data_IF_726564281938
#
_entry.id   IF_726564281938
#
_cell.length_a   1.000
_cell.length_b   1.000
_cell.length_c   1.000
_cell.angle_alpha   90.00
_cell.angle_beta   90.00
_cell.angle_gamma   90.00
#
_symmetry.space_group_name_H-M   'P 1'
#
loop_
_entity.id
_entity.type
_entity.pdbx_description
1 polymer ?
#
# COMPACT_ATOMS: atom_id res chain seq x y z
N UNK A 1 41.83 -8.78 -25.07
CA UNK A 1 40.96 -9.86 -24.01
C UNK A 1 39.83 -9.39 -24.09
N UNK A 2 38.85 -9.84 -24.86
CA UNK A 2 37.22 -9.89 -24.87
C UNK A 2 36.57 -10.42 -23.29
N UNK A 3 36.66 -9.49 -22.69
CA UNK A 3 35.65 -9.69 -21.74
C UNK A 3 34.46 -10.31 -21.54
N UNK A 4 34.17 -11.43 -21.31
CA UNK A 4 32.97 -12.72 -21.62
C UNK A 4 32.30 -11.74 -20.21
N UNK A 5 31.40 -10.91 -21.05
CA UNK A 5 29.75 -10.34 -20.04
C UNK A 5 28.92 -11.60 -19.45
N UNK A 6 29.16 -11.84 -18.39
CA UNK A 6 28.37 -13.32 -17.93
C UNK A 6 27.06 -12.58 -18.43
N UNK A 7 26.14 -13.32 -18.96
CA UNK A 7 24.63 -12.86 -18.99
C UNK A 7 24.08 -12.66 -17.78
N UNK A 8 23.92 -11.59 -17.86
CA UNK A 8 23.20 -11.14 -16.37
C UNK A 8 21.48 -12.02 -16.88
N UNK A 9 21.52 -13.27 -16.18
CA UNK A 9 20.27 -14.45 -16.14
C UNK A 9 19.27 -13.51 -15.28
N UNK A 10 18.29 -12.31 -16.59
CA UNK A 10 17.18 -11.53 -15.42
C UNK A 10 16.05 -12.45 -14.97
N UNK A 11 16.30 -12.78 -13.51
CA UNK A 11 15.19 -13.83 -12.92
C UNK A 11 13.87 -13.44 -13.43
N UNK A 12 13.09 -14.44 -14.20
CA UNK A 12 11.52 -14.23 -15.09
C UNK A 12 10.67 -14.01 -13.52
N UNK A 13 9.69 -13.16 -14.17
CA UNK A 13 8.71 -12.62 -13.31
C UNK A 13 8.17 -14.06 -12.50
N UNK A 14 7.71 -14.48 -13.02
CA UNK A 14 7.67 -16.04 -12.48
C UNK A 14 7.88 -16.82 -11.87
N UNK A 15 9.03 -16.47 -11.67
CA UNK A 15 10.56 -17.61 -10.86
C UNK A 15 10.31 -16.23 -9.96
N UNK A 16 10.40 -15.02 -9.92
CA UNK A 16 10.38 -14.27 -8.97
C UNK A 16 9.21 -14.54 -7.51
N UNK A 17 8.33 -14.22 -8.49
CA UNK A 17 6.47 -14.81 -7.28
C UNK A 17 6.75 -15.92 -6.95
N UNK A 18 7.20 -17.20 -7.07
CA UNK A 18 7.20 -18.30 -6.97
C UNK A 18 8.07 -18.77 -5.65
N UNK A 19 9.70 -17.74 -5.80
CA UNK A 19 10.66 -18.21 -4.97
C UNK A 19 9.78 -17.28 -3.43
N UNK A 20 9.47 -15.71 -3.68
CA UNK A 20 8.86 -15.43 -2.90
C UNK A 20 7.66 -15.83 -2.38
N UNK A 21 6.51 -16.08 -2.84
CA UNK A 21 5.59 -17.42 -1.99
C UNK A 21 6.37 -17.84 -1.49
N UNK A 22 6.83 -19.00 -1.87
CA UNK A 22 7.69 -20.43 -1.06
C UNK A 22 8.85 -19.81 -0.03
N UNK A 23 9.47 -18.88 -0.11
CA UNK A 23 10.14 -18.48 1.17
C UNK A 23 9.35 -17.82 1.85
N UNK A 24 8.45 -17.42 1.55
CA UNK A 24 7.52 -16.84 2.63
C UNK A 24 6.21 -18.01 3.70
N UNK A 25 6.43 -19.56 3.08
CA UNK A 25 5.25 -19.57 3.20
C UNK A 25 4.00 -19.69 2.98
N UNK A 26 3.85 -18.55 1.84
CA UNK A 26 2.24 -17.64 1.57
C UNK A 26 1.67 -18.78 0.76
N UNK A 27 0.51 -19.16 1.42
CA UNK A 27 -0.90 -19.86 -0.24
C UNK A 27 -1.15 -19.07 -1.03
N UNK A 28 -1.29 -19.18 -1.88
CA UNK A 28 -1.66 -19.11 -3.54
C UNK A 28 -3.20 -17.86 -2.92
N UNK A 29 -3.80 -18.82 -2.98
CA UNK A 29 -4.96 -18.08 -2.24
C UNK A 29 -5.24 -16.87 -1.71
N UNK A 30 -4.02 -16.64 -0.83
CA UNK A 30 -4.15 -15.71 0.26
C UNK A 30 -3.30 -14.55 -0.29
N UNK A 31 -1.99 -14.79 -1.75
CA UNK A 31 -1.60 -13.59 -2.02
C UNK A 31 -2.68 -13.55 -3.48
N UNK A 32 -3.41 -14.24 -4.07
CA UNK A 32 -4.79 -13.87 -4.66
C UNK A 32 -5.70 -12.94 -3.91
N UNK A 33 -5.65 -12.87 -3.12
CA UNK A 33 -6.96 -12.15 -2.34
C UNK A 33 -6.19 -10.64 -1.93
N UNK A 34 -4.61 -10.89 -1.76
CA UNK A 34 -3.96 -9.85 -1.63
C UNK A 34 -3.77 -8.35 -2.67
N UNK A 35 -3.64 -9.27 -3.47
CA UNK A 35 -3.51 -8.54 -5.33
C UNK A 35 -4.56 -8.58 -6.04
N UNK A 36 -6.00 -8.84 -5.10
CA UNK A 36 -7.00 -8.74 -6.25
C UNK A 36 -7.14 -9.73 -7.47
N UNK A 37 -6.76 -10.76 -7.50
CA UNK A 37 -6.86 -11.45 -8.62
C UNK A 37 -7.75 -13.15 -8.44
N UNK A 38 -7.88 -13.93 -9.40
CA UNK A 38 -8.00 -15.34 -9.26
C UNK A 38 -7.02 -15.72 -8.67
N UNK A 39 -7.52 -17.38 -7.94
CA UNK A 39 -6.70 -18.05 -7.84
C UNK A 39 -6.23 -18.82 -9.06
N UNK A 40 -6.98 -19.17 -9.96
CA UNK A 40 -6.33 -19.49 -11.15
C UNK A 40 -5.33 -19.08 -12.07
N UNK A 41 -5.32 -17.83 -12.20
CA UNK A 41 -4.35 -16.42 -12.25
C UNK A 41 -3.34 -16.73 -11.99
N UNK A 42 -2.74 -16.59 -10.42
CA UNK A 42 -1.85 -17.20 -9.44
C UNK A 42 -0.98 -18.15 -10.15
N UNK A 43 -1.68 -19.42 -10.13
CA UNK A 43 -1.07 -20.50 -10.39
C UNK A 43 -0.78 -20.54 -12.13
N UNK A 44 -1.32 -19.82 -12.60
CA UNK A 44 -1.22 -19.57 -13.89
C UNK A 44 0.48 -19.00 -14.71
N UNK A 45 0.60 -17.65 -13.85
CA UNK A 45 1.66 -17.05 -13.51
C UNK A 45 2.66 -18.05 -13.07
N UNK A 46 2.50 -18.64 -11.73
CA UNK A 46 3.96 -19.33 -11.31
C UNK A 46 4.50 -20.59 -12.00
N UNK A 47 3.22 -20.92 -13.01
CA UNK A 47 3.38 -21.91 -13.84
C UNK A 47 4.13 -21.35 -15.13
N UNK A 48 3.54 -20.32 -15.50
CA UNK A 48 4.76 -19.89 -16.48
C UNK A 48 3.93 -19.85 -17.56
N UNK A 49 2.23 -20.31 -17.61
CA UNK A 49 1.24 -20.60 -18.67
C UNK A 49 0.70 -19.41 -19.56
N UNK A 50 0.93 -18.69 -18.61
CA UNK A 50 -0.04 -17.13 -19.18
C UNK A 50 1.07 -16.06 -19.21
N UNK A 51 1.28 -15.57 -19.43
CA UNK A 51 2.06 -13.85 -19.64
C UNK A 51 1.78 -12.96 -18.25
N UNK A 52 2.65 -12.40 -17.98
CA UNK A 52 2.22 -11.50 -16.34
C UNK A 52 1.32 -10.34 -17.23
N UNK A 53 0.49 -9.73 -16.31
CA UNK A 53 -0.55 -8.47 -16.92
C UNK A 53 0.78 -7.45 -17.21
N UNK A 54 0.12 -6.93 -18.04
CA UNK A 54 0.69 -5.76 -18.88
C UNK A 54 -0.22 -4.53 -18.05
N UNK A 55 -0.79 -4.95 -17.09
CA UNK A 55 -1.54 -3.40 -16.34
C UNK A 55 -0.71 -3.23 -15.51
N UNK A 56 -0.50 -2.00 -15.50
CA UNK A 56 0.58 -1.45 -14.53
C UNK A 56 -0.14 -1.95 -12.63
N UNK A 57 -1.32 -1.50 -12.71
CA UNK A 57 -2.25 -1.65 -11.39
C UNK A 57 -1.74 -3.29 -10.61
N UNK A 58 -2.03 -4.36 -11.25
CA UNK A 58 -1.09 -5.77 -11.38
C UNK A 58 -0.22 -5.63 -10.75
N UNK A 59 0.93 -5.47 -11.95
CA UNK A 59 2.28 -5.47 -11.48
C UNK A 59 2.98 -4.70 -10.15
N UNK A 60 1.72 -3.47 -9.91
CA UNK A 60 2.06 -2.46 -8.60
C UNK A 60 1.73 -3.32 -7.37
N UNK A 61 0.96 -4.11 -7.27
CA UNK A 61 0.15 -4.70 -6.11
C UNK A 61 0.68 -6.00 -6.06
N UNK A 62 1.69 -6.41 -6.85
CA UNK A 62 2.22 -7.54 -7.00
C UNK A 62 4.40 -7.18 -5.81
N UNK A 63 4.24 -6.10 -6.44
CA UNK A 63 5.94 -5.42 -5.68
C UNK A 63 5.40 -4.92 -4.68
N UNK A 64 3.66 -4.33 -3.98
CA UNK A 64 3.98 -3.59 -3.05
C UNK A 64 4.07 -5.07 -1.81
N UNK A 65 3.25 -5.93 -2.35
CA UNK A 65 3.03 -7.12 -1.55
C UNK A 65 4.33 -7.80 -1.43
N UNK A 66 5.39 -8.15 -2.92
CA UNK A 66 6.51 -8.35 -2.56
C UNK A 66 7.74 -7.65 -2.18
N UNK A 67 7.19 -6.27 -1.18
CA UNK A 67 8.30 -5.18 -1.13
C UNK A 67 9.44 -5.20 -1.82
N UNK A 68 9.14 -4.78 -3.33
CA UNK A 68 9.73 -4.70 -4.16
C UNK A 68 9.71 -3.73 -5.27
N UNK A 69 10.50 -2.84 -6.23
CA UNK A 69 9.86 -1.71 -7.08
C UNK A 69 9.21 -2.98 -8.06
N UNK A 70 8.42 -1.93 -8.97
CA UNK A 70 7.64 -2.53 -9.70
C UNK A 70 8.51 -2.71 -11.15
N UNK A 71 8.91 -1.80 -11.22
CA UNK A 71 10.18 -1.87 -12.17
C UNK A 71 11.16 -2.67 -12.60
N UNK A 72 11.52 -3.95 -11.21
CA UNK A 72 11.62 -4.93 -11.44
C UNK A 72 11.08 -5.93 -11.84
N UNK A 73 9.67 -6.15 -12.31
CA UNK A 73 9.03 -6.90 -13.81
C UNK A 73 9.29 -6.26 -14.62
N UNK A 74 9.85 -7.70 -15.85
CA UNK A 74 9.98 -7.07 -17.28
C UNK A 74 9.17 -6.34 -18.00
N UNK A 75 7.43 -6.82 -17.48
CA UNK A 75 6.37 -6.54 -17.78
C UNK A 75 6.04 -4.80 -17.43
N UNK A 76 6.54 -4.73 -16.56
CA UNK A 76 6.48 -3.20 -16.06
C UNK A 76 6.32 -1.87 -17.11
N UNK A 77 5.65 -1.06 -17.85
CA UNK A 77 5.99 0.02 -17.84
C UNK A 77 5.93 0.95 -17.22
N UNK A 78 6.97 2.23 -17.21
CA UNK A 78 6.91 2.48 -16.46
C UNK A 78 6.26 4.21 -16.41
N UNK A 79 5.22 4.37 -15.77
CA UNK A 79 4.35 5.65 -15.96
C UNK A 79 5.22 6.66 -16.35
N UNK A 80 5.08 7.62 -17.56
CA UNK A 80 5.66 8.95 -18.11
C UNK A 80 5.64 10.30 -16.93
N UNK A 81 4.42 9.67 -15.86
CA UNK A 81 4.27 11.00 -15.21
C UNK A 81 4.38 10.18 -13.47
N UNK A 82 5.22 10.85 -13.10
CA UNK A 82 5.99 10.44 -11.41
C UNK A 82 4.27 10.38 -10.77
N UNK A 83 5.00 9.26 -9.85
CA UNK A 83 3.79 8.78 -8.84
C UNK A 83 4.11 9.78 -7.39
N UNK A 84 3.10 10.66 -7.63
CA UNK A 84 3.11 10.98 -6.13
C UNK A 84 2.44 10.57 -5.11
N UNK A 85 3.65 9.99 -3.94
CA UNK A 85 3.04 9.15 -2.73
C UNK A 85 2.73 10.25 -1.79
N UNK A 86 1.58 10.06 -1.06
CA UNK A 86 1.54 10.89 -0.16
C UNK A 86 2.40 10.53 1.21
N UNK A 87 3.12 11.28 1.83
CA UNK A 87 3.87 11.91 3.16
C UNK A 87 3.39 10.55 4.11
N UNK A 88 2.06 10.42 4.25
CA UNK A 88 1.06 9.37 5.15
C UNK A 88 1.62 8.31 5.14
N UNK A 89 1.97 8.02 3.42
CA UNK A 89 1.82 6.23 2.83
C UNK A 89 2.99 5.81 3.39
N UNK A 90 4.55 6.76 2.77
CA UNK A 90 5.82 6.97 3.57
C UNK A 90 6.26 6.70 4.79
N UNK A 91 5.25 7.49 5.75
CA UNK A 91 5.11 7.19 6.85
C UNK A 91 4.17 5.93 7.18
N UNK A 92 3.44 5.21 6.96
CA UNK A 92 3.36 3.89 7.62
C UNK A 92 4.17 3.03 6.88
N UNK A 93 4.84 2.67 5.68
CA UNK A 93 6.10 2.28 5.65
C UNK A 93 7.21 2.50 6.60
N UNK A 94 7.48 3.73 6.84
CA UNK A 94 8.77 3.57 7.64
C UNK A 94 8.22 2.94 8.87
N UNK A 95 7.14 3.06 10.20
CA UNK A 95 7.21 2.12 11.01
C UNK A 95 6.58 0.73 10.53
N UNK A 96 6.42 0.49 9.60
CA UNK A 96 6.29 -0.96 9.00
C UNK A 96 8.28 -1.23 9.32
N UNK A 97 8.91 -0.51 8.72
CA UNK A 97 10.06 -0.71 8.61
C UNK A 97 10.68 -0.78 10.03
N UNK A 98 10.61 0.08 10.87
CA UNK A 98 10.95 0.28 11.98
C UNK A 98 10.60 -0.56 13.02
N UNK A 99 9.15 -1.65 13.34
CA UNK A 99 9.13 -3.01 13.79
C UNK A 99 9.11 -3.84 12.83
N UNK A 100 10.20 -4.04 11.75
CA UNK A 100 10.61 -5.10 10.80
C UNK A 100 9.63 -5.86 10.57
N UNK A 101 8.52 -5.68 10.37
CA UNK A 101 6.95 -6.41 9.91
C UNK A 101 6.91 -6.06 8.18
N UNK A 102 7.02 -7.25 7.88
CA UNK A 102 6.86 -7.22 6.03
C UNK A 102 5.33 -6.67 5.84
N UNK A 103 5.47 -6.52 4.75
CA UNK A 103 3.81 -5.75 4.03
C UNK A 103 2.77 -7.59 4.75
N UNK A 104 3.36 -8.59 3.97
CA UNK A 104 2.78 -9.58 4.13
C UNK A 104 1.73 -10.13 5.75
N UNK A 105 3.21 -10.02 6.25
CA UNK A 105 2.29 -10.00 7.61
C UNK A 105 1.77 -8.82 8.43
N UNK A 106 1.36 -7.50 7.89
CA UNK A 106 0.86 -6.14 8.05
C UNK A 106 -0.69 -6.61 7.50
N UNK A 107 -0.69 -6.91 6.13
CA UNK A 107 -2.04 -7.25 5.93
C UNK A 107 -2.57 -8.37 5.99
N UNK A 108 -1.66 -9.63 6.41
CA UNK A 108 -2.70 -10.70 7.39
C UNK A 108 -3.02 -10.34 8.83
N UNK A 109 -3.31 -9.29 9.80
CA UNK A 109 -3.69 -8.72 10.53
C UNK A 109 -5.05 -7.93 10.20
N UNK A 110 -5.54 -7.66 9.20
CA UNK A 110 -6.89 -7.38 8.35
C UNK A 110 -7.45 -8.51 7.56
N UNK A 111 -8.76 -8.38 7.83
CA UNK A 111 -9.96 -9.39 7.61
C UNK A 111 -9.46 -9.36 5.88
N UNK A 112 -9.40 -10.37 5.68
CA UNK A 112 -9.68 -10.86 3.94
C UNK A 112 -9.69 -9.88 2.94
N UNK A 113 -10.80 -9.37 3.07
CA UNK A 113 -11.50 -8.52 2.01
C UNK A 113 -11.29 -6.88 2.31
N UNK A 114 -10.60 -6.08 3.12
CA UNK A 114 -10.10 -5.33 3.19
C UNK A 114 -8.06 -5.42 2.54
N UNK A 115 -7.81 -6.59 2.49
CA UNK A 115 -6.66 -6.69 2.17
C UNK A 115 -5.90 -6.01 1.31
N UNK A 116 -6.59 -5.75 -0.02
CA UNK A 116 -6.60 -5.06 -1.10
C UNK A 116 -6.55 -3.81 -0.97
N UNK A 117 -7.55 -2.89 -0.51
CA UNK A 117 -7.70 -2.00 -0.38
C UNK A 117 -6.75 -1.54 0.89
N UNK A 118 -5.78 -2.32 1.51
CA UNK A 118 -4.94 -1.62 2.36
C UNK A 118 -3.20 -1.83 1.62
N UNK A 119 -3.59 -2.63 0.53
CA UNK A 119 -2.15 -3.15 -0.70
C UNK A 119 -2.48 -1.60 -1.53
N UNK A 120 -3.97 -1.25 -2.12
CA UNK A 120 -3.67 0.23 -2.56
C UNK A 120 -3.75 1.49 -1.98
N UNK A 121 -3.71 1.59 -0.67
CA UNK A 121 -3.12 2.43 0.08
C UNK A 121 -1.67 2.35 0.39
N UNK A 122 -0.82 1.29 0.49
CA UNK A 122 0.47 1.10 0.60
C UNK A 122 1.17 1.46 -0.64
N UNK A 123 0.52 1.24 -1.89
CA UNK A 123 1.47 1.25 -3.09
C UNK A 123 0.61 3.32 -3.43
N UNK A 124 -0.14 4.07 -2.49
CA UNK A 124 -0.03 5.20 -3.18
C UNK A 124 -1.27 5.60 -3.81
N UNK A 125 -1.80 4.41 -4.11
CA UNK A 125 -3.09 4.68 -5.34
C UNK A 125 -4.28 4.82 -4.47
N UNK A 126 -4.31 4.79 -3.31
CA UNK A 126 -5.83 5.13 -2.57
C UNK A 126 -5.31 5.96 -1.31
N UNK A 127 -5.83 6.79 -1.07
CA UNK A 127 -5.38 7.92 -0.38
C UNK A 127 -5.62 7.53 1.56
N UNK A 128 -5.09 7.60 2.22
CA UNK A 128 -5.78 7.36 4.01
C UNK A 128 -7.62 7.57 3.49
N UNK A 129 -7.70 6.58 4.59
CA UNK A 129 -9.43 6.46 4.99
C UNK A 129 -9.50 7.85 5.52
N UNK A 130 -10.56 8.60 5.30
CA UNK A 130 -11.15 9.60 5.93
C UNK A 130 -12.32 9.11 7.07
N UNK A 131 -12.64 8.28 7.37
CA UNK A 131 -12.89 7.63 8.18
C UNK A 131 -12.40 6.90 9.73
N UNK A 132 -11.94 7.88 10.55
CA UNK A 132 -11.26 7.65 11.58
C UNK A 132 -11.13 6.35 12.43
N UNK A 133 -12.38 5.35 12.40
CA UNK A 133 -12.19 3.84 12.84
C UNK A 133 -11.49 3.61 11.36
N UNK A 134 -11.48 3.33 10.57
CA UNK A 134 -11.04 2.58 9.45
C UNK A 134 -9.55 3.32 9.52
N UNK A 135 -9.04 4.56 9.70
CA UNK A 135 -7.61 5.10 10.10
C UNK A 135 -6.97 4.32 11.23
N UNK A 136 -7.82 4.04 12.36
CA UNK A 136 -7.70 3.67 13.41
C UNK A 136 -6.94 2.31 13.39
N UNK A 137 -7.55 1.44 12.94
CA UNK A 137 -7.13 -0.01 12.51
C UNK A 137 -5.81 -0.16 11.88
N UNK A 138 -5.69 0.50 10.87
CA UNK A 138 -4.00 0.21 10.20
C UNK A 138 -3.32 0.80 11.52
N UNK A 139 -3.87 1.99 12.24
CA UNK A 139 -2.83 2.25 13.42
C UNK A 139 -3.12 1.17 14.60
N UNK A 140 -3.63 0.83 14.88
CA UNK A 140 -4.07 -0.31 16.22
C UNK A 140 -2.65 -1.80 15.82
N UNK A 141 -2.68 -1.67 14.61
CA UNK A 141 -2.01 -2.91 14.01
C UNK A 141 -0.59 -2.40 13.85
N UNK A 142 0.01 -1.24 13.67
CA UNK A 142 0.81 -0.90 13.55
C UNK A 142 1.32 0.31 15.19
N UNK A 143 0.46 -0.10 16.22
CA UNK A 143 1.11 0.37 17.53
C UNK A 143 1.17 2.04 17.37
N UNK A 144 0.92 2.43 16.39
CA UNK A 144 0.95 4.11 16.22
C UNK A 144 0.32 5.11 17.60
N UNK A 145 0.80 5.99 17.93
CA UNK A 145 -0.18 6.85 18.91
C UNK A 145 -1.50 7.38 18.63
N UNK A 146 -2.27 8.01 19.79
CA UNK A 146 -3.29 8.24 19.17
C UNK A 146 -3.12 9.98 18.46
N UNK A 147 -2.34 10.44 19.36
CA UNK A 147 -2.24 11.74 18.74
C UNK A 147 -1.49 11.83 17.25
N UNK A 148 -0.74 10.71 16.99
CA UNK A 148 0.18 11.27 15.47
C UNK A 148 -0.94 10.44 14.47
N UNK A 149 -2.25 10.14 14.94
CA UNK A 149 -3.03 9.88 14.28
C UNK A 149 -4.18 10.66 13.69
N UNK A 150 -4.46 11.16 14.94
CA UNK A 150 -5.31 12.21 15.43
C UNK A 150 -5.08 13.51 13.73
N UNK A 151 -3.81 13.88 14.06
CA UNK A 151 -3.05 14.87 13.47
C UNK A 151 -2.62 14.36 12.15
N UNK A 152 -2.30 13.14 11.13
CA UNK A 152 -2.71 12.48 10.37
C UNK A 152 -4.02 12.29 9.58
N UNK A 153 -5.41 12.36 10.52
CA UNK A 153 -6.48 12.36 10.06
C UNK A 153 -6.94 13.82 10.00
N UNK A 154 -6.32 14.95 10.47
CA UNK A 154 -6.68 16.17 10.60
C UNK A 154 -5.95 17.05 9.41
N UNK A 155 -5.08 16.29 9.07
CA UNK A 155 -3.96 16.87 7.77
C UNK A 155 -5.05 16.67 6.43
N UNK A 156 -5.45 15.21 6.59
CA UNK A 156 -6.47 14.70 5.36
C UNK A 156 -7.42 15.40 5.00
N UNK A 157 -8.36 15.63 6.52
CA UNK A 157 -9.28 16.06 6.22
C UNK A 157 -9.33 17.79 5.84
N UNK A 158 -8.26 17.92 6.45
CA UNK A 158 -8.16 19.41 6.10
C UNK A 158 -7.86 19.57 4.57
N UNK A 159 -7.11 18.91 3.61
CA UNK A 159 -6.91 18.66 2.31
C UNK A 159 -8.48 18.35 1.49
N UNK A 160 -9.37 17.75 2.12
CA UNK A 160 -10.91 17.44 1.70
C UNK A 160 -10.93 18.39 1.30
N UNK A 161 -11.39 19.56 2.44
CA UNK A 161 -12.22 20.44 2.77
C UNK A 161 -11.65 21.51 1.39
N UNK A 162 -10.56 21.85 1.55
CA UNK A 162 -9.48 22.65 0.65
C UNK A 162 -10.05 22.43 -0.54
N UNK A 163 -9.63 20.89 -1.48
CA UNK A 163 -9.65 20.61 -2.32
C UNK A 163 -11.66 20.79 -2.94
N UNK A 164 -12.58 20.72 -1.62
CA UNK A 164 -13.84 21.17 -2.07
C UNK A 164 -14.38 22.31 -1.94
N UNK A 165 -13.13 23.20 -1.77
CA UNK A 165 -13.50 24.80 -1.98
C UNK A 165 -13.47 25.75 -1.11
N UNK A 166 -13.42 25.02 0.36
CA UNK A 166 -13.32 25.59 1.50
C UNK A 166 -11.65 26.28 1.67
N UNK A 167 -12.00 27.90 1.58
CA UNK A 167 -10.76 28.53 2.04
C UNK A 167 -10.26 28.29 3.98
N UNK A 168 -9.84 27.40 4.63
CA UNK A 168 -9.55 27.02 5.62
C UNK A 168 -8.77 28.25 6.36
N UNK A 169 -7.78 29.07 5.44
CA UNK A 169 -6.91 30.10 6.46
C UNK A 169 -8.04 31.57 6.45
N UNK A 170 -8.85 31.58 5.60
CA UNK A 170 -9.78 32.18 5.96
C UNK A 170 -11.18 32.11 7.00
N UNK A 171 -11.36 30.69 7.11
CA UNK A 171 -12.01 30.12 8.25
C UNK A 171 -11.76 29.32 9.08
N UNK A 172 -10.42 29.90 9.50
CA UNK A 172 -9.25 29.14 10.33
C UNK A 172 -10.30 28.90 11.54
N UNK A 173 -11.14 30.01 12.29
CA UNK A 173 -11.77 29.71 13.37
C UNK A 173 -12.51 28.80 13.37
N UNK A 174 -13.35 28.53 12.65
CA UNK A 174 -14.17 27.61 12.24
C UNK A 174 -13.62 26.03 12.31
N UNK A 175 -12.47 26.26 11.19
CA UNK A 175 -11.92 25.28 11.25
C UNK A 175 -11.38 24.48 12.35
N UNK A 176 -10.32 25.46 13.61
CA UNK A 176 -10.17 24.92 14.45
C UNK A 176 -11.02 24.26 15.27
N UNK A 177 -12.12 25.16 15.55
CA UNK A 177 -13.22 24.37 16.17
C UNK A 177 -13.61 23.41 16.18
N UNK A 178 -14.32 23.05 14.78
CA UNK A 178 -14.37 21.50 14.62
C UNK A 178 -13.26 20.56 14.64
N UNK A 179 -12.05 20.92 14.50
CA UNK A 179 -10.83 20.00 14.77
C UNK A 179 -10.60 19.59 16.74
N UNK A 180 -10.78 20.98 17.43
CA UNK A 180 -10.57 20.63 18.65
C UNK A 180 -11.80 19.76 19.12
N UNK A 181 -13.18 19.95 18.82
CA UNK A 181 -14.19 19.43 18.87
C UNK A 181 -14.47 17.55 18.60
N UNK A 182 -13.67 17.96 17.22
CA UNK A 182 -13.32 16.27 16.81
C UNK A 182 -12.40 15.37 18.03
N UNK A 183 -10.83 16.38 18.09
CA UNK A 183 -10.22 15.41 19.00
C UNK A 183 -10.55 15.23 20.22
N UNK A 184 -11.56 15.72 20.57
CA UNK A 184 -12.56 15.35 22.20
C UNK A 184 -13.26 14.04 21.52
N UNK A 185 -14.12 14.42 20.46
CA UNK A 185 -15.32 13.02 20.20
C UNK A 185 -14.79 11.80 19.53
N UNK A 186 -13.41 12.11 18.64
CA UNK A 186 -13.42 11.00 17.84
C UNK A 186 -13.28 9.61 17.59
N UNK A 187 -12.91 9.62 19.04
CA UNK A 187 -12.39 8.41 19.89
C UNK A 187 -13.12 8.26 20.96
N UNK A 188 -14.24 8.93 21.58
CA UNK A 188 -15.16 8.43 22.44
C UNK A 188 -15.96 7.01 21.90
N UNK A 189 -15.64 5.88 22.63
CA UNK A 189 -16.17 4.53 22.38
C UNK A 189 -16.43 4.60 24.17
#
# INVERSE_FOLDING_TARGET
MCAKSKPIIQEKSSEKVAKFLDKNGIHKKDFAEMIGVTLSYVYNLIDNTIPFSTRGTTLERIATVMEIEPDEFEEYKIPQEPVLIDDTVEFLKKVMREKGMSTVNFLKAFPRKKRLEIVDILRGNLPIPIDYKELSMIAQVLDIDKDDIYDMWEKRMKQVLETSGMNIYANAALVNAMFDCAKKYIDLQ
#
